data_IF_928512523141
#
_entry.id   IF_928512523141
#
_cell.length_a   1.000
_cell.length_b   1.000
_cell.length_c   1.000
_cell.angle_alpha   90.00
_cell.angle_beta   90.00
_cell.angle_gamma   90.00
#
_symmetry.space_group_name_H-M   'P 1'
#
loop_
_entity.id
_entity.type
_entity.pdbx_description
1 polymer ?
#
# COMPACT_ATOMS: atom_id res chain seq x y z
N UNK A 1 -22.96 17.62 -25.14
CA UNK A 1 -22.50 18.69 -26.46
C UNK A 1 -20.88 18.40 -25.56
N UNK A 2 -20.04 18.01 -26.35
CA UNK A 2 -18.65 17.73 -26.20
C UNK A 2 -17.80 18.23 -26.81
N UNK A 3 -17.19 19.96 -26.70
CA UNK A 3 -16.38 20.49 -27.60
C UNK A 3 -14.68 19.91 -27.39
N UNK A 4 -14.87 18.96 -28.98
CA UNK A 4 -13.64 19.01 -29.40
C UNK A 4 -12.79 20.16 -29.91
N UNK A 5 -12.26 20.47 -29.11
CA UNK A 5 -10.95 21.81 -29.70
C UNK A 5 -10.25 21.04 -30.45
N UNK A 6 -10.35 21.12 -31.79
CA UNK A 6 -9.30 20.81 -32.94
C UNK A 6 -8.60 21.66 -33.09
N UNK A 7 -7.24 21.88 -32.94
CA UNK A 7 -6.52 22.67 -33.10
C UNK A 7 -6.33 22.55 -34.80
N UNK A 8 -7.02 22.89 -35.35
CA UNK A 8 -6.72 22.66 -37.21
C UNK A 8 -5.67 23.71 -37.16
N UNK A 9 -4.48 23.38 -37.55
CA UNK A 9 -3.23 24.17 -38.60
C UNK A 9 -3.81 23.93 -39.86
N UNK A 10 -4.05 25.66 -39.81
CA UNK A 10 -4.28 26.28 -40.79
C UNK A 10 -3.16 26.34 -42.10
N UNK A 11 -3.15 25.11 -42.78
CA UNK A 11 -1.97 25.08 -44.41
C UNK A 11 -2.37 26.80 -44.73
N UNK A 12 -1.64 27.79 -44.54
CA UNK A 12 -1.60 28.82 -45.35
C UNK A 12 -1.05 28.55 -47.30
N UNK A 13 -1.92 28.42 -48.05
CA UNK A 13 -2.13 28.11 -49.35
C UNK A 13 -1.73 29.53 -49.83
N UNK A 14 -0.16 29.75 -49.99
CA UNK A 14 0.80 30.66 -50.57
C UNK A 14 1.83 31.00 -50.09
N UNK A 15 2.86 29.91 -51.21
CA UNK A 15 3.82 30.48 -51.15
C UNK A 15 4.75 28.93 -51.14
N UNK A 16 5.22 28.61 -52.81
CA UNK A 16 6.20 27.45 -53.19
C UNK A 16 7.16 27.61 -52.88
N UNK A 17 8.04 27.82 -51.62
CA UNK A 17 9.46 27.68 -51.96
C UNK A 17 9.62 26.35 -51.85
N UNK A 18 10.57 26.14 -53.01
CA UNK A 18 11.20 25.24 -52.97
C UNK A 18 12.36 24.97 -52.23
N UNK A 19 11.89 24.01 -51.10
CA UNK A 19 13.29 23.66 -50.71
C UNK A 19 13.73 22.71 -50.63
N UNK A 20 15.31 23.02 -51.19
CA UNK A 20 16.34 21.75 -50.86
C UNK A 20 16.06 21.05 -49.96
N UNK A 21 16.42 19.55 -51.25
CA UNK A 21 16.89 18.27 -50.03
C UNK A 21 17.16 18.13 -48.78
N UNK A 22 18.33 19.15 -48.78
CA UNK A 22 19.63 19.46 -47.76
C UNK A 22 18.31 20.35 -46.68
N UNK A 23 17.70 21.92 -47.08
CA UNK A 23 16.83 22.01 -46.04
C UNK A 23 15.68 21.32 -45.49
N UNK A 24 15.10 20.41 -46.00
CA UNK A 24 14.03 19.40 -45.31
C UNK A 24 14.59 18.94 -44.47
N UNK A 25 15.95 18.12 -44.83
CA UNK A 25 16.85 16.89 -43.91
C UNK A 25 16.99 17.68 -42.42
N UNK A 26 17.20 19.18 -42.59
CA UNK A 26 17.83 19.61 -41.02
C UNK A 26 16.28 20.02 -40.45
N UNK A 27 15.59 20.49 -41.59
CA UNK A 27 14.28 20.51 -40.49
C UNK A 27 13.84 19.13 -39.78
N UNK A 28 13.56 18.12 -40.53
CA UNK A 28 13.29 16.70 -39.91
C UNK A 28 14.11 16.24 -38.66
N UNK A 29 15.62 16.20 -39.08
CA UNK A 29 16.34 16.42 -37.79
C UNK A 29 16.34 17.16 -36.74
N UNK A 30 15.81 18.70 -36.94
CA UNK A 30 15.36 19.32 -35.78
C UNK A 30 14.17 18.98 -34.67
N UNK A 31 13.34 18.31 -35.78
CA UNK A 31 11.64 18.19 -35.06
C UNK A 31 12.15 17.02 -34.85
N UNK A 32 12.96 15.96 -35.27
CA UNK A 32 13.00 14.28 -34.97
C UNK A 32 13.96 14.60 -33.01
N UNK A 33 14.83 15.37 -33.00
CA UNK A 33 15.57 16.15 -32.08
C UNK A 33 14.67 16.25 -31.18
N UNK A 34 13.63 17.29 -31.31
CA UNK A 34 12.61 17.82 -30.36
C UNK A 34 11.97 16.83 -29.88
N UNK A 35 11.80 15.76 -31.08
CA UNK A 35 10.69 14.59 -30.33
C UNK A 35 11.15 13.95 -29.23
N UNK A 36 12.58 13.30 -29.66
CA UNK A 36 13.69 12.70 -29.15
C UNK A 36 13.51 13.36 -27.76
N UNK A 37 14.14 14.51 -27.46
CA UNK A 37 14.19 15.20 -25.65
C UNK A 37 12.57 15.26 -25.53
N UNK A 38 11.60 15.58 -25.82
CA UNK A 38 10.20 15.55 -25.10
C UNK A 38 9.94 14.44 -25.54
N UNK A 39 10.52 12.62 -26.00
CA UNK A 39 10.30 11.45 -25.09
C UNK A 39 11.58 11.44 -24.28
N UNK A 40 12.62 11.88 -24.35
CA UNK A 40 13.49 11.87 -22.88
C UNK A 40 12.72 12.71 -21.90
N UNK A 41 12.34 13.80 -21.83
CA UNK A 41 11.57 14.15 -21.01
C UNK A 41 10.24 13.89 -20.51
N UNK A 42 9.70 13.14 -21.46
CA UNK A 42 8.45 12.30 -20.82
C UNK A 42 9.20 11.13 -20.24
N UNK A 43 9.80 10.54 -21.00
CA UNK A 43 10.44 9.19 -20.38
C UNK A 43 10.73 9.09 -18.91
N UNK A 44 11.59 10.03 -18.52
CA UNK A 44 12.11 10.77 -17.65
C UNK A 44 10.86 10.87 -16.00
N UNK A 45 10.12 11.82 -17.05
CA UNK A 45 8.91 11.79 -16.21
C UNK A 45 8.03 10.54 -16.18
N UNK A 46 8.27 9.43 -16.79
CA UNK A 46 7.07 8.24 -16.92
C UNK A 46 8.21 6.74 -16.81
N UNK A 47 9.56 7.20 -16.76
CA UNK A 47 9.84 6.43 -15.84
C UNK A 47 10.35 6.99 -14.11
N UNK A 48 9.51 7.46 -13.46
CA UNK A 48 9.76 7.17 -12.37
C UNK A 48 9.84 6.24 -11.67
N UNK A 49 10.87 5.45 -12.28
CA UNK A 49 11.18 3.78 -11.78
C UNK A 49 11.36 4.34 -10.46
N UNK A 50 10.37 2.63 -9.47
CA UNK A 50 10.53 3.21 -8.24
C UNK A 50 11.81 3.33 -7.77
N UNK A 51 12.78 2.94 -8.16
CA UNK A 51 14.32 2.61 -8.23
C UNK A 51 14.70 4.13 -7.93
N UNK A 52 13.82 5.20 -8.82
CA UNK A 52 14.29 6.94 -8.39
C UNK A 52 13.98 7.08 -7.06
N UNK A 53 13.11 6.61 -6.89
CA UNK A 53 12.13 6.98 -5.70
C UNK A 53 13.61 6.39 -4.63
N UNK A 54 14.24 5.63 -5.05
CA UNK A 54 15.46 5.19 -3.81
C UNK A 54 16.13 6.77 -3.31
N UNK A 55 16.28 6.58 -2.40
CA UNK A 55 17.73 7.16 -1.57
C UNK A 55 17.88 8.70 -2.44
N UNK A 56 16.72 9.97 -2.62
CA UNK A 56 16.76 10.90 -2.36
C UNK A 56 17.39 11.14 -0.71
N UNK A 57 18.22 10.91 -0.38
CA UNK A 57 18.86 11.38 1.01
C UNK A 57 18.47 13.07 1.18
N UNK A 58 17.22 13.08 1.27
CA UNK A 58 17.13 14.37 1.61
C UNK A 58 17.60 14.91 2.50
N UNK A 59 18.71 15.89 2.61
CA UNK A 59 19.52 16.70 3.70
C UNK A 59 18.22 16.56 4.48
N UNK A 60 18.16 16.16 5.70
CA UNK A 60 16.77 16.25 6.75
C UNK A 60 17.47 17.40 7.53
N UNK A 61 16.86 18.69 6.82
CA UNK A 61 16.71 19.74 7.72
C UNK A 61 16.07 19.49 8.81
N UNK A 62 17.07 19.77 9.84
CA UNK A 62 16.87 19.68 11.51
C UNK A 62 14.92 20.52 11.96
N UNK A 63 14.77 20.88 10.99
CA UNK A 63 13.05 21.20 10.83
C UNK A 63 12.11 21.27 10.71
N UNK A 64 11.79 19.74 10.19
CA UNK A 64 11.14 19.05 9.02
C UNK A 64 10.32 18.59 9.89
N UNK A 65 10.73 17.48 11.19
CA UNK A 65 10.34 16.68 12.22
C UNK A 65 9.94 15.92 11.57
N UNK A 66 8.46 14.92 11.86
CA UNK A 66 8.35 13.69 11.32
C UNK A 66 7.47 13.63 10.16
N UNK A 67 6.64 14.82 9.55
CA UNK A 67 6.19 14.74 8.17
C UNK A 67 7.35 14.93 7.34
N UNK A 68 8.73 15.50 7.43
CA UNK A 68 9.35 15.01 6.16
C UNK A 68 9.89 13.86 6.22
N UNK A 69 9.85 12.95 6.67
CA UNK A 69 10.12 10.97 6.75
C UNK A 69 9.10 10.62 6.45
N UNK A 70 7.76 11.02 6.82
CA UNK A 70 6.72 10.15 6.48
C UNK A 70 6.53 10.06 5.03
N UNK A 71 6.31 8.72 4.45
CA UNK A 71 5.97 8.94 2.99
C UNK A 71 4.15 9.07 3.08
N UNK A 72 4.04 9.44 1.82
CA UNK A 72 2.22 9.72 1.17
C UNK A 72 1.49 8.85 1.23
N UNK A 73 0.14 9.22 2.01
CA UNK A 73 -0.91 8.24 2.00
C UNK A 73 -0.96 7.32 0.29
N UNK A 74 -0.68 8.19 -0.63
CA UNK A 74 -0.74 7.59 -1.85
C UNK A 74 0.25 6.37 -2.46
N UNK A 75 1.64 7.00 -1.76
CA UNK A 75 2.58 6.13 -2.27
C UNK A 75 2.56 4.93 -1.18
N UNK A 76 2.06 4.73 0.09
CA UNK A 76 1.57 3.51 1.02
C UNK A 76 0.48 2.69 0.55
N UNK A 77 -0.56 3.27 -0.40
CA UNK A 77 -1.64 2.52 -0.50
C UNK A 77 -1.12 2.02 -2.10
N UNK A 78 -0.08 2.42 -2.68
CA UNK A 78 0.39 1.94 -4.24
C UNK A 78 1.12 0.56 -3.82
N UNK A 79 1.88 0.48 -2.89
CA UNK A 79 2.77 -0.57 -2.20
C UNK A 79 1.73 -1.45 -1.82
N UNK A 80 0.68 -1.21 -1.25
CA UNK A 80 -0.43 -2.50 -0.67
C UNK A 80 -1.24 -2.61 -1.98
N UNK A 81 -1.34 -1.99 -3.02
CA UNK A 81 -2.33 -2.53 -4.26
C UNK A 81 -0.90 -3.46 -5.17
N UNK A 82 0.21 -3.09 -5.49
CA UNK A 82 1.24 -3.17 -6.37
C UNK A 82 1.74 -4.95 -5.50
N UNK A 83 2.23 -4.61 -4.38
CA UNK A 83 2.98 -6.00 -3.31
C UNK A 83 2.11 -6.69 -2.98
N UNK A 84 2.29 -7.95 -3.50
CA UNK A 84 1.47 -9.15 -2.78
C UNK A 84 2.06 -9.15 -1.36
N UNK A 85 3.17 -9.18 -0.93
CA UNK A 85 3.65 -9.58 0.29
C UNK A 85 3.16 -8.81 1.04
N UNK A 86 3.08 -7.66 0.99
CA UNK A 86 2.53 -6.33 1.60
C UNK A 86 0.63 -6.28 1.66
N UNK A 87 0.42 -6.73 0.72
CA UNK A 87 -1.22 -7.42 0.57
C UNK A 87 -1.39 -8.04 1.78
N UNK A 88 -0.57 -9.74 1.40
CA UNK A 88 -0.63 -10.39 2.76
C UNK A 88 -0.80 -9.99 3.62
N UNK A 89 0.16 -9.41 3.63
CA UNK A 89 0.67 -9.46 5.48
C UNK A 89 -0.41 -8.53 5.99
N UNK A 90 -1.17 -7.28 5.41
CA UNK A 90 -1.98 -6.54 6.19
C UNK A 90 -3.47 -6.90 6.05
N UNK A 91 -4.21 -7.83 5.31
CA UNK A 91 -5.02 -8.97 5.05
C UNK A 91 -4.95 -9.80 6.17
N UNK A 92 -3.52 -10.57 6.14
CA UNK A 92 -4.12 -11.81 7.17
C UNK A 92 -3.80 -10.86 8.95
N UNK A 93 -3.46 -9.74 9.22
CA UNK A 93 -3.49 -8.92 10.19
C UNK A 93 -4.56 -8.56 10.43
N UNK A 94 -5.68 -8.26 9.41
CA UNK A 94 -7.24 -7.67 9.75
C UNK A 94 -8.19 -9.04 9.70
N UNK A 95 -7.85 -9.93 8.89
CA UNK A 95 -8.59 -11.25 9.01
C UNK A 95 -8.57 -11.80 10.74
N UNK A 96 -6.79 -12.32 11.13
CA UNK A 96 -6.84 -12.20 12.55
C UNK A 96 -8.01 -11.58 13.12
N UNK A 97 -7.88 -10.25 13.52
CA UNK A 97 -8.59 -9.11 14.35
C UNK A 97 -9.93 -9.66 14.05
N UNK A 98 -10.57 -9.63 13.05
CA UNK A 98 -11.78 -10.44 12.94
C UNK A 98 -12.17 -11.53 13.49
N UNK A 99 -11.59 -12.57 13.57
CA UNK A 99 -11.96 -14.36 13.21
C UNK A 99 -12.84 -14.89 14.09
N UNK A 100 -12.21 -14.01 15.11
CA UNK A 100 -13.66 -14.62 16.96
C UNK A 100 -14.26 -13.83 16.35
N UNK A 101 -14.18 -12.79 15.93
CA UNK A 101 -16.29 -12.15 16.03
C UNK A 101 -15.90 -11.23 17.37
N UNK A 102 -16.97 -10.64 17.44
CA UNK A 102 -17.05 -9.27 18.67
C UNK A 102 -18.43 -9.80 19.15
N UNK A 103 -18.54 -9.28 20.72
CA UNK A 103 -19.78 -9.23 21.54
C UNK A 103 -20.11 -7.60 21.54
N UNK A 104 -21.52 -7.31 21.97
CA UNK A 104 -21.47 -6.16 22.33
C UNK A 104 -22.35 -5.81 23.92
N UNK A 105 -21.52 -5.77 24.70
CA UNK A 105 -21.65 -6.04 26.46
C UNK A 105 -21.76 -4.51 27.32
N UNK A 106 -22.71 -5.23 28.24
CA UNK A 106 -22.90 -3.60 29.03
C UNK A 106 -23.72 -2.88 28.72
N UNK A 107 -24.06 -1.76 29.65
CA UNK A 107 -25.42 -0.67 29.38
C UNK A 107 -26.66 -1.25 29.38
N UNK A 108 -27.57 -0.96 28.92
CA UNK A 108 -28.91 -1.56 29.01
C UNK A 108 -29.24 -1.66 27.31
N UNK A 109 -30.32 -2.60 27.31
CA UNK A 109 -30.95 -3.49 26.27
C UNK A 109 -31.15 -2.88 25.20
N UNK A 110 -31.57 -1.32 24.95
CA UNK A 110 -31.82 -0.87 24.41
C UNK A 110 -30.62 -0.41 23.85
N UNK A 111 -29.56 0.34 24.56
CA UNK A 111 -28.43 -0.04 24.36
C UNK A 111 -27.50 -0.50 23.18
N UNK A 112 -27.55 -1.83 23.65
CA UNK A 112 -27.20 -2.93 23.10
C UNK A 112 -28.18 -3.08 21.57
N UNK A 113 -28.64 -2.93 21.74
CA UNK A 113 -29.37 -3.20 20.51
C UNK A 113 -29.47 -1.96 19.54
N UNK A 114 -28.95 -0.58 19.85
CA UNK A 114 -29.17 0.31 19.66
C UNK A 114 -27.84 0.59 18.49
N UNK A 115 -26.89 0.09 19.44
CA UNK A 115 -25.03 -0.30 19.41
C UNK A 115 -24.93 -1.28 17.86
N UNK A 116 -25.75 -2.56 18.30
CA UNK A 116 -25.92 -3.83 17.38
C UNK A 116 -26.14 -3.43 16.27
N UNK A 117 -27.68 -2.68 16.09
CA UNK A 117 -28.00 -2.25 14.66
C UNK A 117 -27.43 -1.08 14.27
N UNK A 118 -26.30 -0.20 14.35
CA UNK A 118 -25.41 0.56 13.94
C UNK A 118 -24.24 -0.33 13.34
N UNK A 119 -23.81 -1.28 14.39
CA UNK A 119 -22.35 -2.09 13.62
C UNK A 119 -23.15 -2.58 12.11
N UNK A 120 -23.94 -3.42 12.38
CA UNK A 120 -25.20 -4.47 11.54
C UNK A 120 -24.94 -3.09 9.70
N UNK A 121 -25.89 -2.26 10.33
CA UNK A 121 -25.87 -1.08 9.26
C UNK A 121 -24.74 -0.52 8.73
N UNK A 122 -23.45 -0.79 9.25
CA UNK A 122 -22.62 -0.19 8.79
C UNK A 122 -21.63 -1.15 8.12
N UNK A 123 -22.02 -2.40 7.92
CA UNK A 123 -21.44 -3.31 6.84
C UNK A 123 -20.85 -5.01 7.81
N UNK A 124 -21.36 -4.94 9.85
CA UNK A 124 -20.97 -5.48 10.44
C UNK A 124 -19.18 -5.73 10.83
N UNK A 125 -18.99 -7.07 10.46
CA UNK A 125 -17.72 -7.26 10.17
C UNK A 125 -16.71 -6.31 9.64
N UNK A 126 -17.03 -6.38 8.56
CA UNK A 126 -16.06 -5.91 7.06
C UNK A 126 -15.89 -4.45 7.79
N UNK A 127 -16.59 -3.77 8.51
CA UNK A 127 -16.69 -2.34 8.99
C UNK A 127 -15.34 -2.14 9.72
N UNK A 128 -14.88 -3.47 10.56
CA UNK A 128 -13.59 -3.67 11.33
C UNK A 128 -12.60 -3.87 10.55
N UNK A 129 -13.05 -4.83 9.72
CA UNK A 129 -11.26 -5.29 8.74
C UNK A 129 -10.92 -4.16 7.91
N UNK A 130 -12.29 -3.32 6.57
CA UNK A 130 -11.58 -2.06 6.24
C UNK A 130 -11.14 -0.98 7.14
N UNK A 131 -11.50 -0.63 8.27
CA UNK A 131 -10.95 0.52 9.06
C UNK A 131 -9.61 -0.10 9.57
N UNK A 132 -9.42 -1.62 9.73
CA UNK A 132 -8.33 -1.95 10.38
C UNK A 132 -7.00 -1.91 8.61
N UNK A 133 -7.59 -2.50 8.10
CA UNK A 133 -6.86 -2.61 6.62
C UNK A 133 -6.46 -0.92 6.32
N UNK A 134 -6.96 -0.31 6.42
CA UNK A 134 -6.90 1.34 6.01
C UNK A 134 -5.68 1.97 7.09
N UNK A 135 -5.99 1.54 8.73
CA UNK A 135 -5.38 2.58 9.41
C UNK A 135 -3.91 1.42 9.66
N UNK A 136 -3.85 0.61 9.49
CA UNK A 136 -2.36 -0.37 8.46
C UNK A 136 -1.84 -0.01 7.87
N UNK A 137 -2.36 0.40 6.46
CA UNK A 137 -1.43 1.10 5.52
C UNK A 137 -1.49 3.18 5.17
N UNK A 138 -1.97 3.47 6.14
CA UNK A 138 -2.39 5.07 6.15
C UNK A 138 -1.46 5.29 7.35
N UNK A 139 -1.45 4.93 8.59
CA UNK A 139 -1.44 4.90 9.95
C UNK A 139 -2.88 5.65 10.50
N UNK A 140 -3.85 5.93 9.94
CA UNK A 140 -4.86 6.82 10.16
C UNK A 140 -5.98 6.41 9.53
N UNK A 141 -7.23 5.70 10.27
CA UNK A 141 -8.71 5.32 9.65
C UNK A 141 -9.77 6.33 10.12
N UNK A 142 -10.41 6.69 9.56
CA UNK A 142 -11.93 7.58 9.74
C UNK A 142 -13.10 6.91 9.42
N UNK A 143 -13.80 7.19 10.73
CA UNK A 143 -15.33 7.08 10.04
C UNK A 143 -16.47 8.32 10.22
N UNK A 144 -17.26 8.59 9.25
CA UNK A 144 -18.22 9.76 9.24
C UNK A 144 -19.39 8.93 9.78
N UNK A 145 -19.86 9.11 11.27
CA UNK A 145 -21.40 9.20 11.66
C UNK A 145 -22.52 9.86 10.93
N UNK A 146 -23.68 8.45 10.76
CA UNK A 146 -24.37 9.19 9.43
C UNK A 146 -25.35 9.50 10.44
N UNK A 147 -25.86 11.05 10.62
CA UNK A 147 -27.12 10.62 11.81
C UNK A 147 -28.48 10.47 11.02
N UNK A 148 -29.82 10.62 11.54
CA UNK A 148 -30.67 11.13 10.77
C UNK A 148 -31.15 12.70 11.05
N UNK A 149 -32.47 13.04 10.10
CA UNK A 149 -32.54 14.21 10.22
C UNK A 149 -32.79 14.39 11.47
N UNK A 150 -33.47 14.37 12.70
CA UNK A 150 -33.44 14.88 13.50
C UNK A 150 -32.20 14.61 14.51
N UNK A 151 -31.00 14.75 14.12
CA UNK A 151 -29.88 14.54 14.88
C UNK A 151 -29.52 13.57 15.76
N UNK A 152 -30.60 13.09 16.43
CA UNK A 152 -30.77 12.43 17.86
C UNK A 152 -30.37 10.69 17.41
N UNK A 153 -29.96 10.46 16.21
CA UNK A 153 -29.71 8.85 16.29
C UNK A 153 -28.57 8.83 14.59
N UNK A 154 -27.72 7.67 15.52
CA UNK A 154 -26.89 7.25 14.65
C UNK A 154 -27.69 6.27 13.24
N UNK A 155 -27.52 6.42 12.00
CA UNK A 155 -27.82 5.02 11.32
C UNK A 155 -27.15 4.38 10.94
N UNK A 156 -26.19 4.80 10.84
CA UNK A 156 -24.82 4.04 10.38
C UNK A 156 -23.24 4.63 10.03
N UNK A 157 -21.96 4.01 10.11
CA UNK A 157 -21.14 4.86 9.77
C UNK A 157 -20.36 4.47 8.52
N UNK A 158 -19.80 5.08 8.36
CA UNK A 158 -19.60 5.09 7.00
C UNK A 158 -17.89 5.29 6.91
N UNK A 159 -17.04 4.58 6.04
CA UNK A 159 -15.71 5.00 5.95
C UNK A 159 -15.33 6.04 4.84
N UNK A 160 -14.85 6.42 5.17
CA UNK A 160 -13.54 8.12 4.86
C UNK A 160 -12.77 7.22 4.27
N UNK A 161 -12.19 7.69 2.76
CA UNK A 161 -11.21 6.79 2.35
C UNK A 161 -9.78 7.88 2.81
N UNK A 162 -8.53 7.17 3.50
CA UNK A 162 -7.60 8.03 3.91
C UNK A 162 -6.92 9.24 2.89
N UNK A 163 -7.38 8.64 1.53
CA UNK A 163 -6.62 9.32 0.55
C UNK A 163 -7.24 10.78 -0.20
N UNK A 164 -8.33 10.85 0.57
CA UNK A 164 -9.43 12.01 0.42
C UNK A 164 -9.42 12.73 1.17
N UNK A 165 -9.33 12.60 2.57
CA UNK A 165 -9.01 13.44 3.86
C UNK A 165 -7.56 13.80 4.52
N UNK A 166 -7.54 15.08 4.37
CA UNK A 166 -5.95 15.43 5.17
C UNK A 166 -6.50 16.84 5.71
N UNK A 167 -5.64 16.78 6.92
CA UNK A 167 -5.94 17.98 8.08
C UNK A 167 -5.80 19.68 7.03
N UNK A 168 -6.32 20.37 7.31
CA UNK A 168 -5.71 21.63 7.00
C UNK A 168 -5.23 22.34 7.10
N UNK A 169 -4.15 22.60 6.00
CA UNK A 169 -3.10 23.63 6.28
C UNK A 169 -2.86 25.10 5.65
N UNK A 170 -2.21 25.30 6.51
CA UNK A 170 -2.19 27.06 5.54
C UNK A 170 -0.90 27.07 4.77
N UNK A 171 -2.01 27.72 4.10
CA UNK A 171 -1.13 27.85 2.28
C UNK A 171 0.04 28.50 2.06
N UNK A 172 0.54 29.36 3.30
CA UNK A 172 1.75 30.33 3.58
C UNK A 172 2.73 29.07 4.10
N UNK A 173 2.60 28.29 5.16
CA UNK A 173 3.51 27.66 6.14
C UNK A 173 3.25 26.09 6.20
N UNK A 174 2.39 25.98 5.34
CA UNK A 174 2.32 24.30 5.04
C UNK A 174 1.73 23.64 6.69
N UNK A 175 1.93 24.08 7.62
CA UNK A 175 1.47 23.47 8.66
C UNK A 175 0.03 23.40 9.26
N UNK A 176 -0.20 22.25 9.79
CA UNK A 176 -1.60 21.81 10.34
C UNK A 176 -2.19 23.38 11.21
N UNK A 177 -3.68 23.61 10.46
CA UNK A 177 -4.49 24.94 11.46
C UNK A 177 -4.73 24.24 12.76
N UNK A 178 -4.10 25.03 13.82
CA UNK A 178 -4.74 24.04 15.40
C UNK A 178 -5.62 25.09 15.58
N UNK A 179 -6.04 24.97 16.95
CA UNK A 179 -7.31 25.71 17.78
C UNK A 179 -5.97 26.58 18.81
N UNK A 180 -6.87 27.28 20.06
CA UNK A 180 -6.30 27.95 20.66
C UNK A 180 -5.39 26.66 22.21
N UNK A 181 -6.08 25.49 21.62
CA UNK A 181 -5.11 24.26 22.82
C UNK A 181 -4.51 23.59 22.30
N UNK A 182 -4.08 23.91 20.83
CA UNK A 182 -3.03 22.91 20.14
C UNK A 182 -3.84 21.87 19.50
N UNK A 183 -4.92 21.87 19.13
CA UNK A 183 -5.71 20.79 18.44
C UNK A 183 -5.73 21.16 16.67
N UNK A 184 -6.12 20.61 15.87
CA UNK A 184 -6.33 20.30 14.63
C UNK A 184 -7.91 20.98 14.02
N UNK A 185 -8.10 22.07 13.84
CA UNK A 185 -9.34 22.93 13.60
C UNK A 185 -10.17 22.09 12.58
N UNK A 186 -9.99 21.64 11.73
CA UNK A 186 -11.02 21.08 10.08
C UNK A 186 -9.99 20.15 9.37
N UNK A 187 -10.81 19.24 9.06
CA UNK A 187 -10.01 18.06 7.55
C UNK A 187 -10.72 19.31 6.39
N UNK A 188 -9.84 18.57 5.52
CA UNK A 188 -10.30 19.01 3.81
C UNK A 188 -10.17 18.11 3.30
N UNK A 189 -11.59 17.76 3.43
CA UNK A 189 -11.62 16.66 2.13
C UNK A 189 -11.76 16.63 0.57
N UNK A 190 -11.09 15.93 -0.23
CA UNK A 190 -11.04 16.05 -1.49
C UNK A 190 -12.22 15.10 -2.39
N UNK A 191 -13.24 15.62 -3.07
CA UNK A 191 -13.95 15.15 -3.66
C UNK A 191 -14.38 15.02 -4.95
N UNK A 192 -14.31 14.23 -6.26
CA UNK A 192 -14.83 14.39 -7.04
C UNK A 192 -16.16 14.76 -7.44
N UNK A 193 -16.83 15.26 -8.47
CA UNK A 193 -18.38 15.94 -8.46
C UNK A 193 -18.84 14.93 -9.72
N UNK A 194 -19.85 15.45 -9.76
CA UNK A 194 -20.64 14.72 -10.92
C UNK A 194 -20.41 14.67 -11.95
N UNK A 195 -19.42 15.73 -12.38
CA UNK A 195 -19.22 16.17 -13.53
C UNK A 195 -17.57 15.90 -13.77
N UNK A 196 -16.75 15.44 -13.16
CA UNK A 196 -15.51 15.05 -12.71
C UNK A 196 -14.21 15.80 -11.95
N UNK A 197 -14.81 16.98 -11.64
CA UNK A 197 -14.19 18.04 -11.13
C UNK A 197 -14.00 17.63 -9.68
N UNK A 198 -12.67 18.01 -9.55
CA UNK A 198 -11.74 18.30 -8.08
C UNK A 198 -12.59 19.20 -7.16
N UNK A 199 -13.06 18.98 -6.42
CA UNK A 199 -13.37 20.43 -5.44
C UNK A 199 -13.13 19.57 -4.12
N UNK A 200 -12.42 20.78 -3.47
CA UNK A 200 -12.05 20.41 -1.78
C UNK A 200 -13.25 20.95 -0.93
N UNK A 201 -13.91 20.21 0.12
CA UNK A 201 -14.62 20.56 1.14
C UNK A 201 -14.12 20.41 2.37
N UNK A 202 -14.48 21.86 3.28
CA UNK A 202 -13.97 21.95 4.70
C UNK A 202 -14.73 20.81 5.69
N UNK A 203 -14.46 20.35 6.28
CA UNK A 203 -14.83 19.04 7.04
C UNK A 203 -14.65 19.40 8.39
N UNK A 204 -15.68 19.90 9.20
CA UNK A 204 -15.55 20.25 10.94
C UNK A 204 -15.02 18.65 11.27
N UNK A 205 -14.11 18.70 12.48
CA UNK A 205 -13.39 17.78 13.35
C UNK A 205 -14.31 16.76 13.89
N UNK A 206 -15.39 17.49 14.35
CA UNK A 206 -16.57 16.77 15.07
C UNK A 206 -17.21 15.76 14.09
N UNK A 207 -17.35 16.20 12.78
CA UNK A 207 -18.29 15.28 11.89
C UNK A 207 -17.17 13.84 11.46
N UNK A 208 -15.68 13.61 11.72
CA UNK A 208 -15.01 12.34 11.48
C UNK A 208 -14.86 12.02 12.67
N UNK A 209 -14.44 10.63 12.90
CA UNK A 209 -14.23 9.47 14.00
C UNK A 209 -12.68 9.30 13.85
N UNK A 210 -11.53 9.54 14.27
CA UNK A 210 -10.30 9.31 13.66
C UNK A 210 -9.65 8.65 14.18
N UNK A 211 -9.49 7.33 13.99
CA UNK A 211 -8.61 6.24 14.66
C UNK A 211 -7.21 5.85 14.08
N UNK A 212 -6.23 6.20 15.33
CA UNK A 212 -4.71 6.13 14.84
C UNK A 212 -4.11 5.39 15.30
N UNK A 213 -3.26 4.30 14.54
CA UNK A 213 -2.10 3.44 14.76
C UNK A 213 -0.91 4.28 15.13
N UNK A 214 0.24 3.86 15.88
CA UNK A 214 1.54 3.82 16.05
C UNK A 214 2.01 5.29 15.94
N UNK A 215 1.22 6.10 17.16
CA UNK A 215 1.27 7.56 17.12
C UNK A 215 2.49 7.81 17.66
N UNK A 216 3.45 8.43 17.68
CA UNK A 216 4.37 9.24 18.04
C UNK A 216 4.31 10.43 18.79
N UNK A 217 4.40 10.68 20.22
CA UNK A 217 4.01 12.28 20.86
C UNK A 217 2.51 12.73 20.87
N UNK A 218 2.60 13.78 20.21
CA UNK A 218 1.29 14.61 20.08
C UNK A 218 1.43 14.93 18.94
N UNK A 219 1.47 13.92 17.83
CA UNK A 219 1.28 13.79 16.28
C UNK A 219 0.09 14.00 16.28
N UNK A 220 -0.43 14.29 15.03
CA UNK A 220 -1.97 14.23 14.57
C UNK A 220 -2.48 13.13 13.48
N UNK A 221 -1.38 12.77 13.21
CA UNK A 221 -1.60 11.74 12.15
C UNK A 221 -1.08 9.96 12.96
N UNK A 222 -1.58 8.88 12.45
CA UNK A 222 -0.99 8.10 12.83
C UNK A 222 0.78 7.87 12.07
N UNK A 223 0.87 6.46 12.15
CA UNK A 223 2.48 5.69 10.85
C UNK A 223 1.86 4.57 10.81
N UNK A 224 1.77 4.76 9.35
CA UNK A 224 1.65 3.52 8.63
C UNK A 224 2.37 2.41 9.06
N UNK A 225 1.88 1.06 9.36
CA UNK A 225 2.49 -0.25 9.12
C UNK A 225 3.57 -0.30 8.47
N UNK A 226 3.32 -0.31 7.35
CA UNK A 226 4.48 0.22 5.88
C UNK A 226 5.89 0.94 6.19
N UNK A 227 5.24 1.64 7.14
CA UNK A 227 6.36 2.72 6.51
C UNK A 227 7.71 2.43 6.95
N UNK A 228 8.17 1.60 8.20
CA UNK A 228 9.65 1.22 8.55
C UNK A 228 10.32 0.68 7.10
N UNK A 229 9.11 -0.74 6.65
CA UNK A 229 9.84 -1.22 5.53
C UNK A 229 9.56 -0.63 3.78
N UNK A 230 9.19 0.27 4.10
CA UNK A 230 8.71 1.11 3.03
C UNK A 230 10.69 0.69 1.64
N UNK A 231 11.46 1.50 2.18
CA UNK A 231 12.41 1.56 1.38
C UNK A 231 12.96 -0.28 0.88
N UNK A 232 12.78 -0.74 2.06
CA UNK A 232 13.02 -2.39 1.92
C UNK A 232 12.07 -3.23 0.98
N UNK A 233 10.68 -2.84 0.83
CA UNK A 233 10.03 -3.22 -0.04
C UNK A 233 10.23 -3.22 -1.33
N UNK A 234 10.28 -1.37 -1.51
CA UNK A 234 10.37 -1.30 -3.15
C UNK A 234 12.08 -1.58 -3.28
N UNK A 235 13.25 -1.71 -2.66
CA UNK A 235 13.91 -2.35 -2.91
C UNK A 235 14.50 -4.29 -3.79
N UNK A 236 13.46 -4.76 -2.80
CA UNK A 236 12.77 -6.28 -3.22
C UNK A 236 11.90 -6.03 -4.37
N UNK A 237 11.19 -4.79 -4.65
CA UNK A 237 10.53 -4.67 -6.17
C UNK A 237 11.45 -5.00 -7.22
N UNK A 238 12.53 -4.00 -6.85
CA UNK A 238 13.21 -3.44 -8.03
C UNK A 238 14.20 -4.79 -8.57
N UNK A 239 14.47 -5.34 -7.28
CA UNK A 239 15.63 -6.64 -7.39
C UNK A 239 14.45 -7.51 -8.13
N UNK A 240 13.17 -7.85 -7.97
CA UNK A 240 12.63 -8.87 -8.97
C UNK A 240 12.29 -8.57 -10.25
N UNK A 241 11.77 -7.31 -10.46
CA UNK A 241 12.15 -7.06 -11.66
C UNK A 241 13.41 -7.18 -12.40
N UNK A 242 14.86 -6.44 -11.39
CA UNK A 242 16.05 -6.42 -12.43
C UNK A 242 15.87 -8.43 -12.90
N UNK A 243 15.56 -9.19 -11.80
CA UNK A 243 15.42 -10.87 -11.97
C UNK A 243 15.18 -11.12 -13.34
N UNK A 244 13.36 -10.86 -13.42
CA UNK A 244 12.80 -11.03 -14.58
C UNK A 244 13.75 -10.54 -16.08
N UNK A 245 14.26 -9.35 -15.91
CA UNK A 245 15.18 -8.87 -17.27
C UNK A 245 16.23 -9.42 -17.08
N UNK A 246 17.35 -10.29 -16.30
CA UNK A 246 18.10 -10.88 -16.42
C UNK A 246 17.78 -12.06 -17.44
N UNK A 247 16.81 -13.14 -16.55
CA UNK A 247 16.22 -14.23 -16.69
C UNK A 247 16.00 -14.07 -18.50
N UNK A 248 15.15 -12.89 -19.04
CA UNK A 248 14.77 -12.82 -20.44
C UNK A 248 16.04 -12.68 -21.02
N UNK A 249 16.63 -11.75 -20.54
CA UNK A 249 18.41 -11.67 -21.57
C UNK A 249 19.08 -12.87 -21.33
N UNK A 250 18.91 -13.76 -20.52
CA UNK A 250 19.33 -15.41 -20.06
C UNK A 250 18.54 -16.22 -21.40
N UNK A 251 17.51 -16.01 -21.42
CA UNK A 251 16.74 -16.70 -22.16
C UNK A 251 16.79 -16.39 -23.78
N UNK A 252 17.14 -15.18 -23.79
CA UNK A 252 17.29 -14.61 -25.29
C UNK A 252 18.62 -13.71 -24.99
N UNK A 253 19.74 -14.86 -25.47
CA UNK A 253 20.98 -14.26 -25.25
C UNK A 253 21.18 -13.11 -26.57
N UNK A 254 22.17 -12.06 -26.37
CA UNK A 254 22.57 -11.12 -27.28
C UNK A 254 23.40 -11.63 -28.13
N UNK A 255 23.15 -11.64 -29.37
CA UNK A 255 24.13 -12.60 -30.59
C UNK A 255 25.25 -11.21 -30.90
N UNK A 256 26.18 -11.47 -30.93
CA UNK A 256 26.82 -10.40 -31.62
C UNK A 256 28.17 -10.83 -32.61
N UNK A 257 28.09 -10.36 -33.33
CA UNK A 257 28.95 -10.65 -34.84
C UNK A 257 30.10 -9.74 -34.89
N UNK A 258 31.34 -10.45 -34.42
CA UNK A 258 32.41 -9.86 -34.76
C UNK A 258 32.69 -9.98 -36.16
N UNK A 259 32.95 -8.93 -37.26
CA UNK A 259 33.44 -8.88 -38.82
C UNK A 259 34.62 -8.02 -39.01
N UNK A 260 35.84 -8.79 -40.04
CA UNK A 260 36.88 -7.67 -40.33
C UNK A 260 36.49 -7.12 -41.67
N UNK A 261 35.42 -6.27 -41.78
CA UNK A 261 35.00 -5.31 -42.58
C UNK A 261 34.72 -4.03 -41.93
N UNK A 262 34.95 -3.02 -42.33
CA UNK A 262 34.78 -1.35 -42.16
C UNK A 262 34.53 -1.07 -42.81
N UNK A 263 33.09 -1.36 -43.80
CA UNK A 263 32.02 -1.09 -44.61
C UNK A 263 30.66 -0.77 -43.82
N UNK A 264 30.18 0.40 -44.07
CA UNK A 264 29.05 0.57 -42.85
C UNK A 264 27.91 0.00 -44.00
N UNK A 265 27.91 0.05 -44.91
CA UNK A 265 26.90 -0.50 -45.64
C UNK A 265 26.75 -2.14 -45.15
N UNK A 266 28.26 -3.27 -45.16
CA UNK A 266 28.39 -4.06 -44.95
C UNK A 266 27.56 -4.50 -43.45
N UNK A 267 28.16 -3.90 -42.31
CA UNK A 267 27.62 -3.75 -41.22
C UNK A 267 26.38 -3.39 -41.01
N UNK A 268 25.59 -2.52 -41.66
CA UNK A 268 24.04 -2.44 -41.63
C UNK A 268 23.22 -3.96 -42.41
N UNK A 269 23.72 -4.17 -43.25
CA UNK A 269 23.43 -5.54 -44.02
C UNK A 269 23.56 -6.69 -42.77
N UNK A 270 24.52 -6.88 -42.38
CA UNK A 270 24.42 -7.91 -41.57
C UNK A 270 23.93 -7.50 -39.94
N UNK A 271 24.13 -6.19 -39.51
CA UNK A 271 22.83 -6.07 -38.23
C UNK A 271 21.50 -6.17 -38.75
N UNK A 272 21.02 -6.41 -39.81
CA UNK A 272 19.63 -6.20 -40.41
C UNK A 272 19.58 -8.09 -40.63
N UNK A 273 20.36 -8.54 -40.93
CA UNK A 273 20.37 -10.62 -40.88
C UNK A 273 20.26 -10.88 -39.74
N UNK A 274 21.32 -10.42 -38.50
CA UNK A 274 21.12 -10.66 -37.36
C UNK A 274 20.23 -10.69 -36.51
N UNK A 275 19.76 -9.12 -36.30
CA UNK A 275 18.55 -9.03 -36.48
C UNK A 275 16.99 -9.78 -36.57
N UNK A 276 16.81 -10.67 -37.37
CA UNK A 276 16.16 -11.56 -37.96
C UNK A 276 16.54 -12.95 -37.73
N UNK A 277 16.94 -13.45 -36.93
CA UNK A 277 17.74 -14.63 -36.47
C UNK A 277 16.76 -14.55 -35.26
N UNK A 278 15.52 -15.72 -35.36
CA UNK A 278 15.25 -16.36 -33.52
C UNK A 278 15.99 -17.63 -33.58
N UNK A 279 16.17 -17.38 -32.43
CA UNK A 279 16.57 -18.93 -31.65
C UNK A 279 16.81 -20.17 -32.16
N UNK A 280 16.21 -20.50 -33.26
CA UNK A 280 15.39 -21.71 -33.79
C UNK A 280 16.24 -22.21 -35.09
N UNK A 281 16.65 -21.05 -35.97
CA UNK A 281 17.18 -20.94 -37.10
C UNK A 281 18.56 -21.40 -36.79
N UNK A 282 19.36 -22.13 -38.21
CA UNK A 282 20.40 -22.21 -38.27
C UNK A 282 20.76 -21.38 -38.88
N UNK A 283 22.33 -20.44 -38.46
CA UNK A 283 22.68 -19.17 -39.19
C UNK A 283 23.81 -19.98 -40.27
N UNK A 284 24.47 -19.69 -41.07
CA UNK A 284 25.58 -19.78 -42.14
C UNK A 284 25.93 -18.27 -41.95
N UNK A 285 27.43 -18.89 -41.32
CA UNK A 285 28.40 -17.44 -41.13
C UNK A 285 29.52 -17.45 -42.32
N UNK A 286 29.54 -16.30 -42.85
CA UNK A 286 30.78 -16.23 -44.07
C UNK A 286 31.71 -16.03 -43.64
N UNK A 287 33.14 -16.67 -43.71
CA UNK A 287 34.44 -16.34 -43.57
C UNK A 287 34.48 -14.93 -43.44
N UNK A 288 35.60 -14.95 -42.15
CA UNK A 288 36.16 -13.55 -41.56
C UNK A 288 34.96 -13.66 -40.87
N UNK A 289 33.69 -14.04 -40.33
CA UNK A 289 32.63 -13.63 -39.40
C UNK A 289 32.67 -14.06 -38.02
N UNK A 290 32.88 -14.22 -36.72
CA UNK A 290 32.48 -15.20 -35.83
C UNK A 290 31.11 -14.53 -35.13
N UNK A 291 30.39 -15.27 -34.70
CA UNK A 291 29.23 -15.11 -33.49
C UNK A 291 29.39 -15.30 -32.43
N UNK A 292 29.60 -14.47 -31.55
CA UNK A 292 29.39 -15.06 -29.86
C UNK A 292 28.13 -14.82 -29.19
N UNK A 293 27.69 -15.58 -28.58
CA UNK A 293 26.60 -14.99 -27.59
C UNK A 293 27.12 -14.69 -26.80
N UNK A 294 26.57 -13.29 -26.07
CA UNK A 294 26.56 -12.95 -24.75
C UNK A 294 25.27 -12.95 -23.87
N UNK A 295 25.47 -14.17 -22.26
CA UNK A 295 24.51 -14.31 -21.61
C UNK A 295 25.12 -13.28 -20.63
N UNK A 296 24.37 -13.13 -19.69
CA UNK A 296 24.55 -12.50 -18.42
C UNK A 296 24.97 -13.29 -17.63
N UNK A 297 26.26 -13.55 -16.87
CA UNK A 297 26.91 -14.64 -15.70
C UNK A 297 25.02 -14.68 -15.02
N UNK A 298 25.16 -16.30 -14.63
CA UNK A 298 23.95 -16.76 -13.91
C UNK A 298 24.26 -15.79 -12.37
N UNK A 299 23.39 -15.01 -12.22
CA UNK A 299 23.63 -14.40 -10.83
C UNK A 299 22.59 -14.80 -9.83
N UNK A 300 23.25 -15.80 -8.34
CA UNK A 300 22.20 -15.79 -7.24
C UNK A 300 21.21 -14.82 -7.05
N UNK A 301 19.90 -14.80 -7.32
CA UNK A 301 19.26 -14.18 -7.19
C UNK A 301 18.81 -14.44 -6.15
N UNK A 302 18.77 -15.66 -5.28
CA UNK A 302 17.54 -16.10 -4.19
C UNK A 302 18.44 -15.90 -2.60
N UNK A 303 19.52 -15.61 -2.42
CA UNK A 303 20.08 -15.16 -1.12
C UNK A 303 19.36 -13.87 -1.19
N UNK A 304 19.39 -12.84 -2.09
CA UNK A 304 19.23 -11.76 -1.79
C UNK A 304 17.43 -11.52 -1.84
N UNK A 305 16.81 -12.64 -2.46
CA UNK A 305 15.39 -12.62 -2.08
C UNK A 305 15.12 -12.88 -0.84
N UNK A 306 16.00 -13.90 -0.32
CA UNK A 306 15.44 -14.52 1.12
C UNK A 306 15.61 -13.13 1.97
N UNK A 307 16.73 -12.61 2.19
CA UNK A 307 16.67 -11.95 2.93
C UNK A 307 16.13 -10.89 2.87
N UNK A 308 15.81 -9.86 1.57
CA UNK A 308 14.63 -9.23 1.49
C UNK A 308 13.44 -9.35 1.62
N UNK A 309 13.07 -10.61 1.82
CA UNK A 309 11.44 -10.76 2.23
C UNK A 309 11.60 -11.24 3.47
N UNK A 310 12.78 -11.73 4.44
CA UNK A 310 13.22 -11.75 5.48
C UNK A 310 12.66 -10.52 6.31
N UNK A 311 13.30 -9.37 6.05
CA UNK A 311 12.61 -7.86 6.21
C UNK A 311 11.74 -7.25 5.87
N UNK A 312 11.18 -8.11 5.01
CA UNK A 312 9.49 -7.39 4.76
C UNK A 312 8.67 -7.98 5.76
N UNK A 313 8.84 -9.96 5.89
CA UNK A 313 8.39 -10.19 7.06
C UNK A 313 8.15 -9.28 8.54
N UNK A 314 9.05 -9.20 8.69
CA UNK A 314 9.77 -8.53 9.94
C UNK A 314 9.13 -7.37 10.14
N UNK A 315 8.96 -6.45 9.39
CA UNK A 315 8.51 -5.03 9.12
C UNK A 315 6.98 -5.42 9.68
N UNK A 316 6.32 -6.26 9.36
CA UNK A 316 4.81 -6.39 9.17
C UNK A 316 4.38 -7.23 10.93
N UNK A 317 5.37 -8.19 11.45
CA UNK A 317 5.39 -9.27 12.30
C UNK A 317 4.51 -10.01 12.03
N UNK A 318 4.45 -10.40 10.43
CA UNK A 318 3.54 -11.41 10.58
C UNK A 318 4.64 -12.83 9.79
N UNK A 319 4.43 -13.98 10.38
CA UNK A 319 5.25 -14.80 10.02
C UNK A 319 5.14 -15.33 8.95
N UNK A 320 6.37 -16.10 8.23
CA UNK A 320 6.67 -16.14 6.48
C UNK A 320 5.70 -17.17 6.22
N UNK A 321 5.01 -18.06 6.92
CA UNK A 321 4.38 -19.26 6.46
C UNK A 321 2.93 -18.83 5.99
N UNK A 322 2.51 -17.71 7.08
CA UNK A 322 1.37 -16.95 6.59
C UNK A 322 1.37 -16.27 5.24
N UNK A 323 2.67 -15.35 5.71
CA UNK A 323 2.68 -14.58 4.08
C UNK A 323 2.60 -15.62 2.86
N UNK A 324 3.64 -16.55 2.56
CA UNK A 324 4.00 -17.31 1.82
C UNK A 324 2.96 -18.45 1.26
N UNK A 325 2.25 -19.12 2.48
CA UNK A 325 1.05 -20.05 2.01
C UNK A 325 2.22 -21.15 2.31
N UNK A 326 3.67 -21.50 2.59
CA UNK A 326 4.58 -22.81 2.64
C UNK A 326 3.99 -22.81 4.22
N UNK A 327 4.04 -24.54 4.14
CA UNK A 327 4.75 -25.03 5.74
C UNK A 327 5.70 -25.30 5.83
N UNK A 328 6.17 -24.43 6.52
CA UNK A 328 7.51 -23.53 6.91
C UNK A 328 7.70 -25.26 7.62
N UNK A 329 8.83 -26.35 7.35
CA UNK A 329 9.66 -27.76 7.50
C UNK A 329 10.15 -27.34 8.88
N UNK A 330 9.88 -26.11 9.83
CA UNK A 330 10.09 -25.74 11.11
C UNK A 330 9.44 -26.81 12.04
N UNK A 331 9.97 -26.58 13.21
CA UNK A 331 10.17 -27.21 14.51
C UNK A 331 8.47 -26.44 14.73
N UNK A 332 7.34 -27.39 15.21
CA UNK A 332 5.98 -27.01 15.83
C UNK A 332 6.18 -25.77 16.68
N UNK A 333 7.31 -26.04 17.72
CA UNK A 333 7.05 -25.44 18.28
C UNK A 333 7.50 -23.88 18.02
N UNK A 334 8.73 -23.38 17.10
CA UNK A 334 8.98 -22.30 17.02
C UNK A 334 7.15 -21.76 15.74
N UNK A 335 6.68 -22.31 15.27
CA UNK A 335 5.65 -21.79 14.59
C UNK A 335 4.31 -21.42 15.77
N UNK A 336 3.72 -21.97 17.02
CA UNK A 336 3.23 -21.76 17.64
C UNK A 336 4.25 -20.33 18.53
N UNK A 337 4.84 -20.39 18.74
CA UNK A 337 5.89 -18.81 18.97
C UNK A 337 5.70 -17.90 18.40
N UNK A 338 5.74 -18.09 17.25
CA UNK A 338 5.39 -16.40 16.16
C UNK A 338 4.27 -16.91 16.13
N UNK A 339 3.23 -17.50 16.50
CA UNK A 339 1.67 -17.42 16.24
C UNK A 339 1.51 -16.74 17.05
N UNK A 340 1.99 -16.91 18.43
CA UNK A 340 1.67 -16.00 19.82
C UNK A 340 2.08 -14.50 19.87
N UNK A 341 2.71 -14.18 19.41
CA UNK A 341 3.64 -12.99 19.33
C UNK A 341 3.08 -12.15 18.06
N UNK A 342 2.10 -12.41 17.44
CA UNK A 342 1.20 -12.38 16.09
C UNK A 342 -0.06 -12.21 16.66
N UNK A 343 -0.76 -12.70 17.90
CA UNK A 343 -1.94 -12.40 18.55
C UNK A 343 -1.89 -11.72 19.47
N UNK A 344 -0.35 -11.15 20.37
CA UNK A 344 -0.91 -10.21 20.70
C UNK A 344 -0.64 -8.94 20.66
N UNK A 345 0.21 -9.17 19.43
CA UNK A 345 0.26 -7.25 18.56
C UNK A 345 -1.29 -7.35 17.77
N UNK A 346 -2.25 -8.37 17.64
CA UNK A 346 -3.60 -8.13 17.37
C UNK A 346 -4.05 -7.79 17.99
N UNK A 347 -4.16 -8.18 19.36
CA UNK A 347 -4.59 -8.21 20.58
C UNK A 347 -4.97 -6.58 21.38
N UNK A 348 -3.68 -6.37 20.70
CA UNK A 348 -3.42 -4.83 20.84
C UNK A 348 -4.00 -3.52 20.00
N UNK A 349 -4.21 -4.12 18.99
CA UNK A 349 -4.75 -3.43 17.78
C UNK A 349 -6.38 -3.66 17.84
N UNK A 350 -6.80 -4.81 18.35
CA UNK A 350 -8.31 -4.63 19.22
C UNK A 350 -8.65 -3.89 20.09
N UNK A 351 -7.81 -3.98 21.05
CA UNK A 351 -7.99 -2.40 22.72
C UNK A 351 -7.96 -1.04 21.41
N UNK A 352 -6.98 -0.53 20.98
CA UNK A 352 -7.19 0.38 19.99
C UNK A 352 -8.99 0.65 19.81
N UNK A 353 -8.96 -0.26 18.88
CA UNK A 353 -10.12 0.17 18.14
C UNK A 353 -11.46 -0.49 19.07
N UNK A 354 -11.80 -1.36 20.48
CA UNK A 354 -12.35 -1.42 21.28
C UNK A 354 -12.80 0.05 21.79
N UNK A 355 -11.28 0.64 22.02
CA UNK A 355 -11.68 2.08 22.64
C UNK A 355 -12.14 2.98 22.22
N UNK A 356 -11.72 3.16 20.57
CA UNK A 356 -12.61 3.95 19.68
C UNK A 356 -14.03 3.93 19.59
N UNK A 357 -14.39 2.53 19.30
CA UNK A 357 -15.61 2.31 18.89
C UNK A 357 -16.70 2.66 20.05
N UNK A 358 -15.99 2.40 21.84
CA UNK A 358 -16.85 2.77 22.84
C UNK A 358 -16.77 4.36 23.11
N UNK A 359 -15.87 5.43 22.45
CA UNK A 359 -16.15 6.50 22.34
C UNK A 359 -17.39 6.65 21.65
N UNK A 360 -17.49 6.24 20.28
CA UNK A 360 -18.58 6.47 19.27
C UNK A 360 -19.87 5.82 19.86
N UNK A 361 -19.91 4.72 20.42
CA UNK A 361 -21.34 4.29 21.27
C UNK A 361 -21.77 5.31 22.66
N UNK A 362 -20.47 5.75 23.30
CA UNK A 362 -20.68 6.59 24.62
C UNK A 362 -21.18 7.81 23.91
N UNK A 363 -20.99 8.67 22.74
CA UNK A 363 -21.76 9.28 22.02
C UNK A 363 -23.07 9.29 21.40
N UNK A 364 -23.37 8.26 21.10
CA UNK A 364 -24.18 8.09 20.67
C UNK A 364 -25.65 7.51 21.73
N UNK A 365 -24.98 7.50 22.97
CA UNK A 365 -25.77 6.87 23.97
C UNK A 365 -26.22 8.18 24.81
N UNK A 366 -25.39 8.92 25.15
CA UNK A 366 -25.63 11.03 25.03
C UNK A 366 -26.91 11.22 23.69
N UNK A 367 -26.49 11.21 22.61
CA UNK A 367 -27.40 12.02 21.68
C UNK A 367 -29.14 10.89 21.91
N UNK A 368 -29.15 9.68 22.10
CA UNK A 368 -30.19 9.01 22.04
C UNK A 368 -31.41 8.49 23.23
N UNK A 369 -30.41 9.12 24.66
CA UNK A 369 -30.90 8.48 25.72
C UNK A 369 -30.74 7.41 26.29
N UNK A 370 -29.72 6.52 25.74
CA UNK A 370 -29.57 4.64 26.50
C UNK A 370 -28.20 5.42 26.76
N UNK A 371 -27.96 4.36 27.98
CA UNK A 371 -26.73 3.53 28.53
C UNK A 371 -26.06 3.12 27.67
N UNK A 372 -24.38 3.90 27.28
CA UNK A 372 -23.55 3.18 26.12
C UNK A 372 -22.98 1.42 26.68
N UNK A 373 -23.56 0.86 25.71
CA UNK A 373 -22.61 -0.35 25.96
C UNK A 373 -21.04 -0.57 25.49
N UNK A 374 -20.77 -1.59 25.47
CA UNK A 374 -19.57 -1.53 25.31
C UNK A 374 -18.81 -2.63 24.11
N UNK A 375 -18.11 -2.08 23.32
CA UNK A 375 -17.31 -3.47 22.33
C UNK A 375 -16.54 -4.64 22.51
N UNK A 376 -16.45 -5.58 22.18
CA UNK A 376 -15.56 -6.48 22.85
C UNK A 376 -15.27 -7.46 21.92
N UNK A 377 -13.89 -7.07 21.52
CA UNK A 377 -13.45 -8.88 20.61
C UNK A 377 -13.27 -9.86 21.31
N UNK A 378 -13.61 -10.72 20.96
CA UNK A 378 -13.35 -12.02 21.40
C UNK A 378 -12.18 -12.32 21.39
N UNK A 379 -11.67 -13.13 22.20
CA UNK A 379 -10.03 -13.50 22.66
C UNK A 379 -9.61 -14.55 21.37
N UNK A 380 -8.60 -14.71 21.01
CA UNK A 380 -7.86 -14.84 20.15
C UNK A 380 -7.41 -16.09 20.71
N UNK A 381 -7.92 -17.82 20.67
CA UNK A 381 -7.44 -18.09 21.85
C UNK A 381 -6.08 -18.67 21.51
N UNK A 382 -5.09 -18.97 22.27
CA UNK A 382 -3.94 -19.57 22.41
C UNK A 382 -4.99 -21.31 21.92
N UNK A 383 -3.84 -21.89 20.83
CA UNK A 383 -3.97 -23.43 20.68
C UNK A 383 -5.41 -23.97 21.73
N UNK A 384 -6.06 -24.01 21.59
CA UNK A 384 -7.51 -24.52 22.31
C UNK A 384 -6.62 -25.82 23.12
N UNK A 385 -5.51 -27.24 22.08
CA UNK A 385 -5.38 -28.12 22.87
C UNK A 385 -4.35 -27.09 23.87
N UNK A 386 -3.82 -26.13 23.97
CA UNK A 386 -2.59 -25.80 24.45
C UNK A 386 -3.58 -25.41 25.87
N UNK A 387 -4.57 -24.72 25.69
CA UNK A 387 -5.74 -24.21 26.47
C UNK A 387 -5.83 -25.11 27.44
N UNK A 388 -7.08 -26.22 27.05
CA UNK A 388 -7.14 -27.98 27.30
C UNK A 388 -6.01 -28.56 28.25
N UNK A 389 -5.29 -28.41 27.83
CA UNK A 389 -3.93 -29.00 28.21
C UNK A 389 -3.67 -28.43 29.69
N UNK A 390 -3.85 -27.00 29.76
CA UNK A 390 -3.26 -26.23 30.82
C UNK A 390 -4.39 -26.11 31.53
N UNK A 391 -5.47 -26.20 31.28
CA UNK A 391 -6.91 -26.48 32.27
C UNK A 391 -7.13 -27.88 32.68
N UNK A 392 -6.74 -29.01 32.02
CA UNK A 392 -6.30 -30.10 32.63
C UNK A 392 -5.57 -30.36 33.56
N UNK A 393 -4.30 -29.94 33.39
CA UNK A 393 -3.05 -29.83 34.37
C UNK A 393 -3.25 -29.41 35.70
N UNK A 394 -4.03 -27.80 35.64
CA UNK A 394 -4.78 -27.05 36.76
C UNK A 394 -5.82 -27.60 37.72
N UNK A 395 -6.66 -28.44 36.79
CA UNK A 395 -7.60 -29.31 37.65
C UNK A 395 -6.69 -30.53 38.33
N UNK A 396 -5.82 -31.16 37.36
CA UNK A 396 -5.19 -32.19 38.70
C UNK A 396 -4.58 -31.67 39.83
N UNK A 397 -3.95 -30.55 39.25
CA UNK A 397 -3.06 -29.99 40.66
C UNK A 397 -4.28 -29.11 41.61
N UNK A 398 -5.40 -29.63 41.55
CA UNK A 398 -6.70 -28.96 42.08
C UNK A 398 -6.21 -27.52 42.58
N UNK A 399 -5.69 -27.03 41.71
CA UNK A 399 -5.75 -25.16 41.88
C UNK A 399 -7.08 -24.80 41.56
N UNK A 400 -7.71 -25.51 40.49
CA UNK A 400 -9.26 -24.99 39.86
C UNK A 400 -10.07 -25.82 39.55
N UNK A 401 -11.19 -25.66 40.04
CA UNK A 401 -12.72 -25.98 39.97
C UNK A 401 -13.05 -27.10 38.58
N UNK A 402 -13.94 -27.50 38.31
CA UNK A 402 -14.34 -28.33 37.47
C UNK A 402 -14.58 -27.33 36.18
N UNK A 403 -15.99 -26.49 37.03
CA UNK A 403 -16.47 -25.37 36.37
C UNK A 403 -15.59 -24.38 35.89
N UNK A 404 -14.75 -23.83 36.54
CA UNK A 404 -13.29 -23.23 35.93
C UNK A 404 -12.63 -23.80 34.68
N UNK A 405 -12.44 -24.69 34.88
CA UNK A 405 -11.46 -25.07 33.89
C UNK A 405 -12.79 -25.72 32.46
N UNK A 406 -13.77 -25.62 32.46
CA UNK A 406 -14.75 -25.64 31.24
C UNK A 406 -15.00 -24.78 30.76
N UNK A 407 -14.78 -23.26 32.01
CA UNK A 407 -15.00 -21.53 31.43
C UNK A 407 -13.31 -21.38 30.44
N UNK A 408 -12.59 -21.75 30.94
CA UNK A 408 -11.52 -21.78 30.03
C UNK A 408 -10.99 -22.45 28.82
N UNK A 409 -12.22 -23.46 28.37
CA UNK A 409 -12.00 -24.27 27.10
C UNK A 409 -13.29 -23.65 26.51
#
# INVERSE_FOLDING_TARGET
MVNKTKTAVKLDKTASKTYSTESLNRELVKVAKEILAEKEEKSLASATNPSAIALSTTKHDAGEGINGVKKTVRQLFILYLTNQFVARAINVRADILISRGYGIEGGDDAGIEACGKLIENSGGSNLFWQLSVNTDIAGDGFLEPIKNQSGNKFLRLKHVHPLTLAFKTNLKTNQIIVDSHGNPKSYVQHIVDKNGIQIEKDVAIDKIRHLRFNTLGDEFTGISTIQPGYNTIVRLMNMEYSAAEAAIKTANPLIVGECNTKSPNQIAMWGTILGRINGREQVFVPEGMKLSMLSPGQQNFSDYSSYFLDAVVSTFGVPKALILGESSGGNRGEAVVLSRHLYSLIRGNQRYMEDYFNKIFEEYGKLAGFKAPKLVFKDIAEDAEATAQSAITLLTAGIISVEEARAMI
#
